data_IF_406927574194
#
_entry.id   IF_406927574194
#
_cell.length_a   1.000
_cell.length_b   1.000
_cell.length_c   1.000
_cell.angle_alpha   90.00
_cell.angle_beta   90.00
_cell.angle_gamma   90.00
#
_symmetry.space_group_name_H-M   'P 1'
#
loop_
_entity.id
_entity.type
_entity.pdbx_description
1 polymer ?
#
# COMPACT_ATOMS: atom_id res chain seq x y z
N UNK A 1 0.74 4.59 -38.73
CA UNK A 1 1.35 3.42 -38.36
C UNK A 1 1.96 3.17 -37.02
N UNK A 2 3.09 4.12 -36.24
CA UNK A 2 3.78 3.95 -35.03
C UNK A 2 2.71 3.52 -34.29
N UNK A 3 1.40 4.30 -33.92
CA UNK A 3 0.62 3.87 -33.05
C UNK A 3 -0.18 2.84 -32.72
N UNK A 4 -0.19 1.89 -33.85
CA UNK A 4 -1.73 1.04 -34.36
C UNK A 4 -2.79 1.12 -34.76
N UNK A 5 -2.89 2.32 -34.59
CA UNK A 5 -4.76 3.14 -34.50
C UNK A 5 -4.92 2.61 -35.57
N UNK A 6 -4.69 2.38 -36.75
CA UNK A 6 -5.12 1.83 -37.95
C UNK A 6 -6.92 0.80 -38.25
N UNK A 7 -6.66 0.34 -37.12
CA UNK A 7 -8.35 -0.37 -37.59
C UNK A 7 -9.18 0.34 -36.59
N UNK A 8 -9.08 1.71 -36.06
CA UNK A 8 -9.98 2.80 -35.48
C UNK A 8 -10.28 4.12 -36.52
N UNK A 9 -12.15 3.04 -37.43
CA UNK A 9 -12.46 4.04 -37.92
C UNK A 9 -12.02 5.51 -37.48
N UNK A 10 -12.11 7.04 -38.71
CA UNK A 10 -11.61 8.39 -38.05
C UNK A 10 -12.92 9.11 -37.57
N UNK A 11 -14.46 8.65 -38.30
CA UNK A 11 -14.99 9.22 -37.75
C UNK A 11 -15.93 8.18 -36.55
N UNK A 12 -14.99 7.42 -35.87
CA UNK A 12 -15.35 7.00 -34.61
C UNK A 12 -15.17 8.10 -33.49
N UNK A 13 -16.64 8.24 -32.58
CA UNK A 13 -17.04 8.96 -31.32
C UNK A 13 -15.46 8.32 -30.56
N UNK A 14 -14.86 9.78 -29.78
CA UNK A 14 -13.75 9.12 -28.60
C UNK A 14 -14.55 9.23 -27.53
N UNK A 15 -15.47 8.85 -27.17
CA UNK A 15 -16.39 8.16 -25.73
C UNK A 15 -16.42 6.54 -25.54
N UNK A 16 -16.51 6.22 -26.94
CA UNK A 16 -17.08 5.02 -27.64
C UNK A 16 -15.65 3.97 -27.55
N UNK A 17 -14.49 4.60 -27.63
CA UNK A 17 -12.82 4.01 -28.01
C UNK A 17 -12.96 3.51 -26.39
N UNK A 18 -11.83 2.67 -26.35
CA UNK A 18 -11.18 1.75 -24.72
C UNK A 18 -10.22 2.91 -24.31
N UNK A 19 -10.08 2.39 -22.75
CA UNK A 19 -9.05 3.39 -22.37
C UNK A 19 -7.98 3.62 -23.34
N UNK A 20 -7.49 1.90 -23.57
CA UNK A 20 -5.82 2.03 -24.42
C UNK A 20 -5.63 2.58 -25.95
N UNK A 21 -7.36 2.21 -26.37
CA UNK A 21 -7.63 3.13 -27.93
C UNK A 21 -7.75 4.67 -27.65
N UNK A 22 -8.11 5.45 -26.35
CA UNK A 22 -8.08 6.64 -26.40
C UNK A 22 -6.14 7.12 -26.23
N UNK A 23 -5.74 6.72 -25.07
CA UNK A 23 -4.53 6.74 -25.24
C UNK A 23 -3.18 6.60 -26.41
N UNK A 24 -3.80 5.39 -26.74
CA UNK A 24 -3.00 5.65 -28.37
C UNK A 24 -3.24 6.56 -29.02
N UNK A 25 -4.27 6.95 -29.14
CA UNK A 25 -5.27 7.89 -30.36
C UNK A 25 -4.42 9.63 -29.47
N UNK A 26 -4.50 10.01 -28.68
CA UNK A 26 -3.48 10.98 -27.79
C UNK A 26 -1.98 11.05 -28.04
N UNK A 27 -1.35 9.45 -27.87
CA UNK A 27 0.18 9.73 -27.97
C UNK A 27 0.26 10.25 -29.99
N UNK A 28 -0.51 9.55 -30.76
CA UNK A 28 -0.66 9.58 -31.76
C UNK A 28 -0.37 11.35 -32.59
N UNK A 29 -1.57 12.02 -31.79
CA UNK A 29 -1.84 13.45 -32.08
C UNK A 29 -0.02 13.97 -31.17
N UNK A 30 0.87 13.27 -30.53
CA UNK A 30 2.07 14.26 -30.26
C UNK A 30 2.84 14.14 -31.30
N UNK A 31 2.57 13.08 -32.43
CA UNK A 31 3.61 12.86 -33.86
C UNK A 31 3.41 13.78 -34.82
N UNK A 32 1.49 14.20 -34.69
CA UNK A 32 1.11 15.09 -35.94
C UNK A 32 1.39 16.63 -35.41
N UNK A 33 1.12 16.99 -33.92
CA UNK A 33 1.10 18.26 -33.45
C UNK A 33 2.93 18.85 -33.24
N UNK A 34 3.79 17.95 -33.45
CA UNK A 34 5.07 18.03 -33.01
C UNK A 34 5.50 19.37 -31.87
N UNK A 35 4.67 18.83 -31.05
CA UNK A 35 5.12 20.10 -29.44
C UNK A 35 6.42 19.82 -29.03
N UNK A 36 6.91 21.20 -28.68
CA UNK A 36 8.58 21.04 -27.96
C UNK A 36 8.72 20.74 -26.20
N UNK A 37 7.45 20.93 -25.42
CA UNK A 37 7.29 20.11 -24.50
C UNK A 37 6.10 19.44 -24.27
N UNK A 38 6.22 18.64 -23.47
CA UNK A 38 5.05 17.23 -23.44
C UNK A 38 4.76 17.08 -22.19
N UNK A 39 3.94 17.38 -21.49
CA UNK A 39 3.21 16.92 -20.41
C UNK A 39 2.08 15.59 -20.66
N UNK A 40 2.81 14.71 -19.81
CA UNK A 40 1.72 13.51 -19.49
C UNK A 40 1.60 12.99 -17.93
N UNK A 41 0.68 12.85 -17.71
CA UNK A 41 -0.13 12.55 -16.60
C UNK A 41 -0.55 11.01 -16.59
N UNK A 42 0.22 10.05 -16.01
CA UNK A 42 -0.25 8.32 -16.09
C UNK A 42 -0.79 7.67 -17.43
N UNK A 43 0.56 8.03 -18.41
CA UNK A 43 0.26 8.09 -19.57
C UNK A 43 0.05 6.35 -19.94
N UNK A 44 0.86 5.48 -18.96
CA UNK A 44 0.78 3.98 -18.66
C UNK A 44 -0.53 3.17 -18.66
N UNK A 45 -1.81 4.23 -17.94
CA UNK A 45 -2.47 3.39 -17.37
C UNK A 45 -3.32 2.87 -18.60
N UNK A 46 -4.32 1.84 -18.57
CA UNK A 46 -4.94 1.47 -19.46
C UNK A 46 -4.32 0.95 -21.23
N UNK A 47 -2.88 0.83 -21.09
CA UNK A 47 -2.24 0.44 -21.59
C UNK A 47 -1.71 -1.08 -21.43
N UNK A 48 -1.96 -2.15 -22.53
CA UNK A 48 -1.55 -3.50 -22.82
C UNK A 48 -0.04 -3.17 -22.84
N UNK A 49 0.82 -4.76 -22.47
CA UNK A 49 2.19 -4.97 -22.85
C UNK A 49 2.58 -4.24 -23.96
N UNK A 50 1.91 -4.57 -25.40
CA UNK A 50 2.45 -3.51 -26.43
C UNK A 50 2.52 -2.35 -26.37
N UNK A 51 1.53 -1.45 -25.90
CA UNK A 51 0.85 0.18 -25.88
C UNK A 51 2.12 0.34 -25.05
N UNK A 52 2.62 0.09 -23.77
CA UNK A 52 3.30 0.22 -22.71
C UNK A 52 4.75 -0.20 -23.21
N UNK A 53 5.49 -1.04 -24.12
CA UNK A 53 6.64 -0.96 -25.21
C UNK A 53 6.14 0.50 -26.15
N UNK A 54 5.39 0.65 -27.05
CA UNK A 54 5.52 1.84 -27.60
C UNK A 54 5.57 3.20 -27.48
N UNK A 55 5.13 3.40 -26.07
CA UNK A 55 5.10 4.73 -25.21
C UNK A 55 6.79 4.52 -24.72
N UNK A 56 7.42 3.76 -24.37
CA UNK A 56 8.43 3.88 -23.50
C UNK A 56 9.79 3.84 -25.28
N UNK A 57 9.31 3.20 -26.27
CA UNK A 57 10.14 3.64 -27.27
C UNK A 57 9.83 5.16 -28.18
N UNK A 58 8.93 5.87 -27.83
CA UNK A 58 8.45 7.21 -28.33
C UNK A 58 9.52 8.00 -27.22
N UNK A 59 9.23 7.85 -25.98
CA UNK A 59 10.54 8.54 -24.81
C UNK A 59 11.81 8.35 -24.91
N UNK A 60 12.46 7.19 -25.39
CA UNK A 60 13.58 6.81 -25.56
C UNK A 60 14.54 7.75 -26.91
N UNK A 61 13.48 7.30 -27.98
CA UNK A 61 13.74 8.36 -28.99
C UNK A 61 13.52 9.66 -29.60
N UNK A 62 12.80 10.28 -28.53
CA UNK A 62 12.32 11.72 -28.69
C UNK A 62 13.46 12.93 -28.42
N UNK A 63 13.40 14.02 -28.77
CA UNK A 63 14.46 14.92 -28.43
C UNK A 63 13.68 15.96 -27.41
N UNK A 64 12.14 15.77 -27.50
CA UNK A 64 11.84 17.12 -26.69
C UNK A 64 11.70 16.95 -25.25
N UNK A 65 11.44 18.05 -24.63
CA UNK A 65 10.98 17.97 -23.67
C UNK A 65 10.14 17.48 -22.48
N UNK A 66 10.02 16.48 -22.08
CA UNK A 66 8.85 15.54 -21.36
C UNK A 66 9.11 15.68 -19.98
N UNK A 67 7.73 15.84 -19.31
CA UNK A 67 7.54 16.36 -18.04
C UNK A 67 6.06 14.95 -17.70
N UNK A 68 6.85 13.37 -16.98
CA UNK A 68 5.81 12.68 -16.52
C UNK A 68 5.38 12.59 -15.29
N UNK A 69 4.39 12.27 -15.09
CA UNK A 69 3.26 12.22 -13.50
C UNK A 69 3.21 10.91 -13.95
N UNK A 70 3.89 9.40 -13.21
CA UNK A 70 3.31 7.99 -13.33
C UNK A 70 4.26 6.96 -12.02
N UNK A 71 3.43 6.38 -12.04
CA UNK A 71 3.67 5.17 -10.68
C UNK A 71 4.37 3.88 -11.29
N UNK A 72 4.72 4.00 -12.69
CA UNK A 72 5.19 3.39 -13.85
C UNK A 72 6.87 3.23 -13.32
N UNK A 73 7.36 2.33 -12.49
CA UNK A 73 8.92 2.30 -12.15
C UNK A 73 9.45 2.10 -13.51
N UNK A 74 9.28 1.43 -14.28
CA UNK A 74 10.18 1.22 -15.65
C UNK A 74 10.41 2.78 -16.51
N UNK A 75 8.72 2.99 -16.67
CA UNK A 75 8.58 4.66 -16.87
C UNK A 75 9.73 5.29 -16.45
N UNK A 76 9.78 5.62 -15.08
CA UNK A 76 10.46 6.93 -13.95
C UNK A 76 12.27 6.36 -13.84
N UNK A 77 12.46 4.86 -14.42
CA UNK A 77 14.17 4.66 -14.87
C UNK A 77 14.58 5.38 -15.78
N UNK A 78 13.20 5.52 -17.05
CA UNK A 78 14.23 5.77 -18.47
C UNK A 78 14.73 7.24 -17.98
N UNK A 79 13.73 8.20 -17.03
CA UNK A 79 14.43 9.34 -17.06
C UNK A 79 15.65 9.79 -16.38
N UNK A 80 15.91 11.02 -16.41
CA UNK A 80 17.23 11.13 -16.05
C UNK A 80 17.44 11.97 -14.98
N UNK A 81 16.07 12.32 -14.27
CA UNK A 81 15.76 13.17 -12.92
C UNK A 81 14.65 13.10 -13.09
N UNK A 82 14.03 13.36 -10.89
CA UNK A 82 13.15 12.96 -10.13
C UNK A 82 12.88 14.37 -9.78
N UNK A 83 11.62 14.18 -9.45
CA UNK A 83 10.65 15.30 -8.90
C UNK A 83 9.95 14.83 -7.52
N UNK A 84 9.97 15.17 -6.27
CA UNK A 84 9.42 14.11 -5.86
C UNK A 84 8.21 15.86 -5.06
N UNK A 85 7.24 15.72 -5.14
CA UNK A 85 5.83 16.30 -4.91
C UNK A 85 5.38 16.15 -3.49
N UNK A 86 5.59 16.42 -2.37
CA UNK A 86 5.33 16.47 -0.85
C UNK A 86 4.06 17.83 -0.65
N UNK A 87 3.12 17.36 0.93
CA UNK A 87 2.84 18.14 1.79
C UNK A 87 4.32 19.85 1.61
N UNK A 88 5.25 19.28 2.33
CA UNK A 88 5.60 20.06 2.21
C UNK A 88 6.81 21.17 0.93
N UNK A 89 6.65 20.45 -0.11
CA UNK A 89 7.15 21.19 -1.41
C UNK A 89 7.32 20.39 -1.62
N UNK A 90 8.68 20.73 -3.39
CA UNK A 90 9.15 19.77 -4.23
C UNK A 90 10.45 19.55 -4.02
N UNK A 91 11.39 18.52 -4.63
CA UNK A 91 12.52 18.20 -4.20
C UNK A 91 13.03 17.58 -5.43
N UNK A 92 14.06 18.20 -5.86
CA UNK A 92 14.69 18.00 -6.93
C UNK A 92 15.68 17.13 -6.93
N UNK A 93 15.80 15.94 -7.49
CA UNK A 93 17.11 14.79 -7.64
C UNK A 93 17.33 14.72 -9.08
N UNK A 94 19.18 14.88 -9.29
CA UNK A 94 19.17 15.13 -10.64
C UNK A 94 19.75 13.47 -10.96
N UNK A 95 18.60 12.25 -10.99
CA UNK A 95 18.80 10.85 -11.02
C UNK A 95 17.72 10.27 -11.46
N UNK A 96 18.00 8.89 -11.92
CA UNK A 96 16.81 8.30 -11.76
C UNK A 96 15.96 7.54 -10.77
N UNK A 97 14.90 6.96 -11.22
CA UNK A 97 13.69 6.59 -9.95
C UNK A 97 14.28 5.78 -9.29
N UNK A 98 15.25 4.38 -9.70
CA UNK A 98 15.88 3.61 -8.76
C UNK A 98 16.96 4.28 -7.47
N UNK A 99 17.86 4.81 -8.44
CA UNK A 99 18.54 6.05 -7.49
C UNK A 99 18.47 6.29 -6.35
N UNK A 100 17.21 7.81 -6.50
CA UNK A 100 16.33 8.08 -5.70
C UNK A 100 15.63 7.36 -4.59
N UNK A 101 14.82 6.28 -5.25
CA UNK A 101 14.41 5.28 -4.39
C UNK A 101 15.57 4.75 -3.29
N UNK A 102 16.68 4.61 -3.57
CA UNK A 102 17.55 4.46 -2.74
C UNK A 102 18.13 5.45 -1.87
N UNK A 103 18.14 6.50 -2.33
CA UNK A 103 18.79 7.65 -1.33
C UNK A 103 17.76 8.09 -0.13
N UNK A 104 16.54 7.83 -0.55
CA UNK A 104 15.02 7.99 0.43
C UNK A 104 15.05 6.30 1.20
N UNK A 105 15.14 5.72 0.91
CA UNK A 105 15.09 4.64 2.14
C UNK A 105 16.42 4.61 2.46
N UNK A 106 17.89 4.78 2.54
CA UNK A 106 18.89 5.16 3.01
C UNK A 106 18.52 6.53 4.23
N UNK A 107 18.19 7.59 3.36
CA UNK A 107 17.82 8.63 4.65
C UNK A 107 16.66 8.73 5.48
N UNK A 108 16.09 7.21 5.27
CA UNK A 108 14.81 6.87 6.26
C UNK A 108 15.29 5.93 7.21
N UNK A 109 15.88 4.59 6.38
CA UNK A 109 16.74 4.29 7.65
C UNK A 109 17.68 5.01 8.72
N UNK A 110 18.83 5.85 7.99
CA UNK A 110 19.22 7.19 9.18
C UNK A 110 18.05 7.62 10.16
N UNK A 111 16.99 8.56 9.89
CA UNK A 111 15.96 8.80 10.86
C UNK A 111 15.57 7.81 11.79
N UNK A 112 14.90 6.58 11.13
CA UNK A 112 14.68 5.93 12.58
C UNK A 112 15.54 5.14 13.14
N UNK A 113 17.10 4.81 12.57
CA UNK A 113 17.90 4.97 13.53
C UNK A 113 18.31 5.85 14.84
N UNK A 114 18.53 6.95 13.88
CA UNK A 114 17.92 8.32 15.10
C UNK A 114 17.00 8.44 15.89
N UNK A 115 15.29 8.28 15.76
CA UNK A 115 14.68 8.25 16.59
C UNK A 115 14.83 6.75 17.89
N UNK A 116 14.98 5.64 17.04
CA UNK A 116 15.29 5.18 18.22
C UNK A 116 16.75 4.95 19.78
N UNK A 117 17.56 5.70 18.92
CA UNK A 117 18.41 6.41 19.74
C UNK A 117 18.15 7.44 20.71
N UNK A 118 17.33 8.11 20.09
CA UNK A 118 17.05 9.44 20.83
C UNK A 118 15.76 8.73 22.02
N UNK A 119 14.80 7.35 21.44
CA UNK A 119 14.00 6.52 22.32
C UNK A 119 14.53 6.44 23.58
N UNK A 120 16.18 5.37 23.30
CA UNK A 120 17.06 5.39 24.20
C UNK A 120 17.77 5.68 25.37
N UNK A 121 17.65 7.26 25.14
CA UNK A 121 18.35 8.49 25.22
C UNK A 121 17.26 9.05 26.65
N UNK A 122 16.16 9.44 26.22
CA UNK A 122 14.66 9.44 26.40
C UNK A 122 15.10 8.66 28.07
N UNK A 123 14.62 7.45 27.84
CA UNK A 123 14.56 6.41 29.01
C UNK A 123 15.43 6.17 29.95
N UNK A 124 16.44 6.46 29.76
CA UNK A 124 17.76 6.71 30.25
C UNK A 124 17.59 7.84 30.98
N UNK A 125 17.41 9.26 30.30
CA UNK A 125 17.00 10.67 30.90
C UNK A 125 16.27 10.44 32.05
N UNK A 126 14.45 9.95 31.59
CA UNK A 126 13.88 9.29 32.99
C UNK A 126 13.99 8.75 33.87
N UNK A 127 14.93 7.21 33.33
CA UNK A 127 15.21 6.55 35.11
C UNK A 127 16.36 7.28 35.72
N UNK A 128 17.11 8.28 35.42
CA UNK A 128 17.74 8.80 36.15
C UNK A 128 17.36 10.00 37.16
N UNK A 129 16.52 10.46 35.93
CA UNK A 129 15.61 11.64 37.22
C UNK A 129 14.74 11.26 37.93
N UNK A 130 13.84 10.20 38.27
CA UNK A 130 13.29 9.08 38.81
C UNK A 130 13.77 8.54 39.95
N UNK A 131 15.37 8.27 39.79
CA UNK A 131 16.12 8.14 40.52
C UNK A 131 17.20 9.04 41.95
N UNK A 132 17.06 10.27 40.91
CA UNK A 132 17.68 11.35 41.67
C UNK A 132 16.73 11.86 42.54
N UNK A 133 15.62 11.88 42.13
CA UNK A 133 14.09 12.44 43.23
C UNK A 133 14.04 11.14 43.96
N UNK A 134 13.79 9.86 43.99
CA UNK A 134 14.09 8.90 44.96
C UNK A 134 15.03 9.36 46.03
N UNK A 135 16.38 9.78 45.42
CA UNK A 135 17.25 9.95 46.49
C UNK A 135 17.25 11.03 47.55
N UNK A 136 16.62 12.19 46.56
CA UNK A 136 15.98 13.47 47.01
C UNK A 136 15.19 13.23 48.38
N UNK A 137 14.25 12.35 48.12
CA UNK A 137 12.91 12.12 48.88
C UNK A 137 13.65 11.45 50.08
N UNK A 138 14.75 10.63 49.77
CA UNK A 138 15.00 9.65 51.26
C UNK A 138 16.15 10.69 51.79
N UNK A 139 16.82 11.78 51.38
CA UNK A 139 17.70 12.43 52.06
C UNK A 139 16.70 13.77 52.68
N UNK A 140 15.73 13.94 52.62
CA UNK A 140 14.72 15.32 52.93
C UNK A 140 14.11 14.30 54.23
N UNK A 141 13.63 12.81 53.88
CA UNK A 141 12.86 12.36 55.16
C UNK A 141 14.27 11.96 56.24
N UNK A 142 15.71 11.39 55.80
CA UNK A 142 16.46 11.86 56.63
C UNK A 142 16.80 12.62 57.85
N UNK A 143 16.93 13.66 56.91
CA UNK A 143 17.37 15.14 57.16
C UNK A 143 16.31 15.41 58.29
N UNK A 144 14.96 15.55 58.41
CA UNK A 144 13.62 15.97 59.46
C UNK A 144 14.04 14.85 59.87
N UNK A 145 14.44 13.64 60.26
CA UNK A 145 14.15 12.62 61.87
C UNK A 145 15.82 12.89 62.00
N UNK A 146 16.78 13.24 61.47
CA UNK A 146 18.11 13.66 62.13
C UNK A 146 17.43 15.39 63.11
N UNK A 147 16.91 16.30 62.71
CA UNK A 147 16.79 17.65 63.13
C UNK A 147 16.00 17.45 64.45
N UNK A 148 15.08 16.66 64.36
CA UNK A 148 13.97 16.07 65.54
C UNK A 148 14.65 15.73 66.63
N UNK A 149 15.45 14.64 66.02
CA UNK A 149 16.74 13.55 67.17
C UNK A 149 17.79 15.07 68.19
N UNK A 150 18.16 16.45 67.05
CA UNK A 150 18.70 17.25 67.57
C UNK A 150 18.26 18.29 68.72
N UNK A 151 17.15 18.59 68.69
CA UNK A 151 16.54 19.44 69.69
C UNK A 151 16.37 20.93 68.65
N UNK A 152 16.61 20.86 67.09
CA UNK A 152 16.88 22.44 66.53
C UNK A 152 15.43 22.77 66.57
N UNK A 153 15.50 24.08 67.05
CA UNK A 153 14.71 25.22 66.92
C UNK A 153 13.72 25.50 65.73
N UNK A 154 12.50 25.46 66.06
CA UNK A 154 11.19 25.64 65.29
C UNK A 154 11.31 26.02 64.10
N UNK A 155 11.82 27.33 64.36
CA UNK A 155 12.47 28.69 62.95
C UNK A 155 13.35 28.15 62.33
N UNK A 156 14.76 27.62 63.28
CA UNK A 156 15.53 27.04 61.51
C UNK A 156 15.44 25.87 61.42
N UNK A 157 14.36 24.87 61.49
CA UNK A 157 13.71 24.06 60.95
C UNK A 157 13.11 24.29 60.07
N UNK A 158 11.87 25.43 59.76
CA UNK A 158 11.39 25.81 59.01
C UNK A 158 11.84 26.65 57.68
N UNK A 159 13.34 26.94 57.96
CA UNK A 159 14.17 27.81 57.04
C UNK A 159 15.07 27.22 56.06
N UNK A 160 15.44 25.30 56.96
CA UNK A 160 16.19 24.58 56.54
C UNK A 160 15.03 23.85 55.17
N UNK A 161 13.82 23.96 55.61
CA UNK A 161 12.96 22.99 54.81
C UNK A 161 12.65 24.04 53.61
N UNK A 162 12.41 25.20 53.54
CA UNK A 162 12.31 26.51 52.72
C UNK A 162 13.37 26.22 51.43
N UNK A 163 14.34 26.04 52.07
CA UNK A 163 15.86 25.70 51.15
C UNK A 163 15.88 24.54 50.61
N UNK A 164 15.59 23.88 50.89
CA UNK A 164 15.27 22.11 50.41
C UNK A 164 14.19 22.10 49.35
N UNK A 165 12.95 22.81 49.70
CA UNK A 165 11.84 22.42 48.80
C UNK A 165 12.37 23.50 47.12
N UNK A 166 12.71 24.64 47.82
CA UNK A 166 13.14 25.45 46.37
C UNK A 166 14.16 24.84 45.38
N UNK A 167 15.25 24.87 46.48
CA UNK A 167 16.54 23.17 45.64
C UNK A 167 15.40 22.23 44.76
N UNK A 168 14.68 21.32 45.46
CA UNK A 168 14.43 20.86 44.58
C UNK A 168 12.85 20.77 43.72
N UNK A 169 12.37 21.88 43.80
CA UNK A 169 11.68 22.73 42.95
C UNK A 169 12.15 22.89 41.60
N UNK A 170 13.29 23.35 41.39
CA UNK A 170 14.44 24.35 40.76
C UNK A 170 14.58 22.87 39.96
N UNK A 171 15.51 21.95 40.26
CA UNK A 171 16.04 20.61 39.85
C UNK A 171 14.49 20.23 39.33
N UNK A 172 13.88 19.99 39.63
CA UNK A 172 12.17 19.52 39.11
C UNK A 172 12.25 20.04 37.53
N UNK A 173 12.13 21.48 37.97
CA UNK A 173 11.74 22.39 36.36
C UNK A 173 13.05 22.14 35.57
N UNK A 174 14.07 22.07 35.70
CA UNK A 174 15.31 21.70 34.81
C UNK A 174 14.66 20.16 34.22
N UNK A 175 14.88 19.46 35.17
CA UNK A 175 14.53 17.97 34.21
C UNK A 175 13.35 17.94 33.69
N UNK A 176 11.89 18.83 34.14
CA UNK A 176 10.82 18.56 33.08
C UNK A 176 11.16 19.34 32.00
N UNK A 177 12.06 20.56 32.35
CA UNK A 177 12.15 21.47 30.59
C UNK A 177 13.59 20.38 29.62
N UNK A 178 13.93 19.80 30.28
CA UNK A 178 14.92 18.70 29.25
C UNK A 178 13.87 17.59 28.77
N UNK A 179 13.71 16.89 29.58
CA UNK A 179 12.25 16.00 29.42
C UNK A 179 11.54 16.44 27.96
N UNK A 180 10.84 17.39 28.42
CA UNK A 180 9.68 17.90 27.29
C UNK A 180 11.29 19.02 26.06
N UNK A 181 11.53 19.42 26.13
CA UNK A 181 12.48 19.40 24.61
C UNK A 181 13.14 18.01 23.79
N UNK A 182 13.58 16.74 24.77
CA UNK A 182 13.74 15.91 24.29
C UNK A 182 12.22 15.19 23.52
N UNK A 183 11.60 15.50 23.89
CA UNK A 183 10.20 15.31 23.82
C UNK A 183 9.78 15.63 22.39
N UNK A 184 9.35 16.27 22.07
CA UNK A 184 9.73 17.19 21.16
C UNK A 184 10.12 17.48 19.85
N UNK A 185 11.59 17.11 20.19
CA UNK A 185 12.59 16.51 18.66
C UNK A 185 12.24 15.49 18.80
N UNK A 186 11.73 14.38 19.48
CA UNK A 186 11.22 13.05 19.26
C UNK A 186 10.49 13.27 18.52
N UNK A 187 8.91 14.21 18.47
CA UNK A 187 7.64 14.11 17.68
C UNK A 187 7.93 15.12 16.47
N UNK A 188 9.06 15.91 16.30
CA UNK A 188 9.68 16.48 15.22
C UNK A 188 9.91 15.35 14.38
N UNK A 189 11.11 14.68 14.49
CA UNK A 189 11.61 13.16 13.94
C UNK A 189 10.30 12.36 13.49
N UNK A 190 9.51 11.70 14.64
CA UNK A 190 8.48 11.25 14.26
C UNK A 190 7.73 11.34 12.83
N UNK A 191 7.25 12.69 12.93
CA UNK A 191 6.32 13.36 11.94
C UNK A 191 7.25 13.33 10.54
N UNK A 192 8.30 13.11 10.41
CA UNK A 192 9.19 13.25 9.31
C UNK A 192 9.17 11.52 8.40
N UNK A 193 9.17 10.58 9.64
CA UNK A 193 9.17 9.23 9.42
C UNK A 193 7.56 8.58 8.86
N UNK A 194 6.41 9.10 9.45
CA UNK A 194 5.11 8.64 9.62
C UNK A 194 5.01 8.37 7.96
N UNK A 195 5.01 8.96 6.81
CA UNK A 195 5.21 9.21 5.21
C UNK A 195 5.38 8.32 4.71
N UNK A 196 6.79 7.39 5.64
CA UNK A 196 7.29 6.32 4.59
C UNK A 196 7.42 4.86 5.43
N UNK A 197 6.62 4.98 6.34
CA UNK A 197 6.64 2.99 6.93
C UNK A 197 6.12 2.39 6.33
N UNK A 198 6.91 1.53 5.72
CA UNK A 198 6.27 0.23 5.38
C UNK A 198 5.27 -0.29 7.09
N UNK A 199 4.23 -0.84 6.26
CA UNK A 199 3.58 -1.89 7.32
C UNK A 199 3.91 -3.45 6.26
N UNK A 200 4.71 -3.98 7.77
CA UNK A 200 5.10 -5.43 6.97
C UNK A 200 3.66 -6.07 7.20
N UNK A 201 3.04 -6.27 6.34
CA UNK A 201 1.90 -7.49 6.49
C UNK A 201 2.37 -8.59 6.26
N UNK A 202 1.84 -9.49 6.76
CA UNK A 202 1.67 -10.99 6.77
C UNK A 202 0.75 -11.89 6.53
N UNK A 203 0.03 -11.96 5.42
CA UNK A 203 -1.47 -12.51 4.96
C UNK A 203 -0.87 -13.89 5.50
N UNK A 204 -1.78 -15.01 6.72
CA UNK A 204 -2.56 -16.15 6.63
C UNK A 204 -2.11 -16.85 5.54
N UNK A 205 -1.69 -18.47 5.96
CA UNK A 205 -1.61 -19.14 4.33
C UNK A 205 -3.38 -20.23 4.71
N UNK A 206 -3.83 -20.26 3.62
CA UNK A 206 -5.00 -21.49 2.87
C UNK A 206 -5.11 -22.32 3.73
N UNK A 207 -6.45 -23.15 4.44
CA UNK A 207 -6.41 -24.08 5.23
C UNK A 207 -6.09 -25.98 4.29
N UNK A 208 -6.46 -25.22 2.50
CA UNK A 208 -6.36 -26.07 1.47
C UNK A 208 -5.21 -26.63 1.98
N UNK A 209 -5.00 -28.79 1.79
CA UNK A 209 -3.33 -28.89 0.99
C UNK A 209 -2.89 -28.52 -0.17
N UNK A 210 -1.81 -28.73 -0.04
CA UNK A 210 -1.41 -28.19 -1.28
C UNK A 210 -1.34 -29.42 -2.77
N UNK A 211 -1.51 -28.47 -3.93
CA UNK A 211 -2.02 -29.45 -4.96
C UNK A 211 -3.13 -29.77 -4.94
N UNK A 212 -4.48 -28.97 -4.34
CA UNK A 212 -5.78 -29.61 -4.21
C UNK A 212 -5.97 -29.33 -5.80
N UNK A 213 -6.93 -29.95 -6.29
CA UNK A 213 -7.59 -29.30 -7.59
C UNK A 213 -8.74 -28.21 -7.07
N UNK A 214 -8.88 -27.09 -7.47
CA UNK A 214 -9.68 -26.35 -7.27
C UNK A 214 -10.51 -25.55 -8.39
N UNK A 215 -10.51 -25.56 -9.52
CA UNK A 215 -11.19 -25.39 -10.62
C UNK A 215 -10.11 -25.96 -11.58
N UNK A 216 -11.26 -26.75 -12.78
CA UNK A 216 -10.79 -27.40 -14.33
C UNK A 216 -12.01 -26.58 -15.43
N UNK A 217 -11.51 -26.13 -16.28
CA UNK A 217 -12.40 -26.02 -17.22
C UNK A 217 -11.71 -26.73 -18.68
N UNK A 218 -12.55 -27.09 -19.53
CA UNK A 218 -12.49 -28.01 -20.65
C UNK A 218 -13.37 -27.82 -21.75
N UNK A 219 -12.77 -27.61 -22.56
CA UNK A 219 -13.50 -26.71 -23.82
C UNK A 219 -14.10 -25.73 -23.39
N UNK A 220 -13.63 -24.89 -23.37
CA UNK A 220 -14.79 -23.55 -22.62
C UNK A 220 -14.64 -22.62 -23.58
N UNK A 221 -16.17 -22.03 -23.78
CA UNK A 221 -16.36 -21.11 -24.40
C UNK A 221 -17.18 -19.76 -23.64
N UNK A 222 -17.31 -18.79 -23.90
CA UNK A 222 -18.31 -17.79 -23.28
C UNK A 222 -18.70 -16.78 -24.57
N UNK A 223 -20.04 -16.52 -24.10
CA UNK A 223 -20.74 -15.42 -25.33
C UNK A 223 -21.66 -14.55 -24.40
N UNK A 224 -21.70 -13.63 -24.78
CA UNK A 224 -21.84 -12.45 -24.38
C UNK A 224 -23.66 -12.59 -24.51
N UNK A 225 -24.36 -11.29 -23.92
CA UNK A 225 -26.07 -11.79 -24.65
C UNK A 225 -25.90 -10.24 -25.63
N UNK A 226 -25.19 -9.65 -26.19
CA UNK A 226 -24.76 -8.85 -27.17
C UNK A 226 -24.07 -9.58 -28.21
N UNK A 227 -24.03 -10.63 -28.12
CA UNK A 227 -23.40 -12.09 -29.20
C UNK A 227 -22.06 -11.86 -29.29
N UNK A 228 -21.07 -10.78 -28.37
CA UNK A 228 -19.61 -11.17 -28.77
C UNK A 228 -18.98 -12.50 -28.12
N UNK A 229 -18.29 -13.29 -28.82
CA UNK A 229 -17.87 -14.65 -28.12
C UNK A 229 -16.42 -14.73 -27.90
N UNK A 230 -16.30 -15.20 -26.85
CA UNK A 230 -15.02 -15.45 -26.32
C UNK A 230 -13.94 -16.65 -26.31
N UNK A 231 -13.18 -16.99 -27.16
CA UNK A 231 -12.70 -18.18 -27.14
C UNK A 231 -13.24 -19.41 -28.41
N UNK A 232 -14.60 -18.73 -28.87
CA UNK A 232 -15.23 -19.63 -30.16
C UNK A 232 -14.17 -20.31 -31.42
N UNK A 233 -13.09 -20.04 -31.30
CA UNK A 233 -12.07 -20.20 -32.74
C UNK A 233 -11.27 -20.89 -31.91
N UNK A 234 -11.03 -21.05 -30.42
CA UNK A 234 -9.64 -21.67 -29.75
C UNK A 234 -9.94 -21.69 -28.42
N UNK A 235 -11.27 -22.71 -28.01
CA UNK A 235 -11.94 -23.38 -26.89
C UNK A 235 -10.51 -23.54 -25.55
N UNK A 236 -10.98 -22.54 -24.77
CA UNK A 236 -10.04 -22.67 -23.58
C UNK A 236 -9.52 -23.77 -22.49
N UNK A 237 -8.31 -24.34 -22.08
CA UNK A 237 -8.56 -25.41 -21.18
C UNK A 237 -7.24 -25.10 -20.12
N UNK A 238 -8.32 -25.49 -19.01
CA UNK A 238 -6.82 -24.80 -18.04
C UNK A 238 -7.21 -25.76 -16.20
N UNK A 239 -6.52 -25.99 -15.63
CA UNK A 239 -6.26 -26.78 -14.61
C UNK A 239 -5.88 -25.69 -13.21
N UNK A 240 -6.23 -25.56 -11.90
CA UNK A 240 -5.66 -24.94 -11.04
C UNK A 240 -5.93 -25.24 -9.99
N UNK A 241 -4.59 -25.23 -9.39
CA UNK A 241 -4.89 -26.55 -8.00
C UNK A 241 -3.93 -25.53 -7.15
N UNK A 242 -4.28 -25.64 -5.92
CA UNK A 242 -4.16 -24.83 -4.60
C UNK A 242 -2.85 -24.65 -4.09
N UNK A 243 -2.14 -23.81 -3.90
CA UNK A 243 -0.85 -23.15 -3.46
C UNK A 243 -0.17 -22.40 -5.05
N UNK A 244 -1.09 -22.37 -6.15
CA UNK A 244 0.00 -22.00 -7.83
C UNK A 244 -0.42 -20.48 -7.45
N UNK A 245 0.48 -20.08 -7.61
CA UNK A 245 1.19 -18.26 -8.75
C UNK A 245 0.95 -18.16 -9.46
N UNK A 246 -0.35 -17.83 -10.07
CA UNK A 246 -0.35 -17.95 -11.68
C UNK A 246 -0.38 -16.38 -12.24
N UNK A 247 0.00 -16.21 -12.87
CA UNK A 247 -0.04 -14.61 -13.98
C UNK A 247 -1.15 -15.00 -15.37
N UNK A 248 -1.89 -14.46 -15.25
CA UNK A 248 -2.73 -14.39 -16.46
C UNK A 248 -2.09 -13.16 -17.28
N UNK A 249 -1.55 -13.58 -18.33
CA UNK A 249 -1.33 -12.90 -19.31
C UNK A 249 -2.17 -12.85 -20.52
N UNK A 250 -2.43 -11.77 -20.98
CA UNK A 250 -3.24 -11.40 -22.46
C UNK A 250 -3.65 -10.08 -22.89
N UNK A 251 -3.49 -9.73 -24.42
CA UNK A 251 -4.13 -8.35 -24.64
C UNK A 251 -5.59 -7.82 -23.92
N UNK A 252 -5.48 -6.21 -24.67
CA UNK A 252 -6.92 -6.28 -23.85
C UNK A 252 -7.71 -6.95 -24.40
N UNK A 253 -9.02 -7.14 -23.53
CA UNK A 253 -10.27 -7.48 -24.49
C UNK A 253 -10.56 -9.04 -24.74
N UNK A 254 -9.01 -10.11 -24.53
CA UNK A 254 -8.72 -11.62 -24.54
C UNK A 254 -9.87 -12.36 -24.01
N UNK A 255 -10.53 -11.61 -23.03
CA UNK A 255 -11.37 -12.78 -22.36
C UNK A 255 -10.87 -12.73 -20.39
N UNK A 256 -9.91 -11.79 -19.95
CA UNK A 256 -8.73 -12.41 -18.87
C UNK A 256 -10.55 -11.91 -17.70
N UNK A 257 -11.05 -11.19 -17.46
CA UNK A 257 -11.75 -10.93 -16.77
C UNK A 257 -12.84 -11.48 -16.61
N UNK A 258 -13.17 -12.01 -17.75
CA UNK A 258 -14.38 -12.93 -18.50
C UNK A 258 -13.96 -14.21 -17.49
N UNK A 259 -12.89 -14.75 -17.92
CA UNK A 259 -12.21 -15.69 -17.00
C UNK A 259 -12.13 -16.13 -15.98
N UNK A 260 -12.07 -14.89 -14.85
CA UNK A 260 -11.68 -14.73 -13.77
C UNK A 260 -13.26 -14.64 -12.61
N UNK A 261 -14.61 -13.81 -13.64
CA UNK A 261 -15.61 -14.25 -13.02
C UNK A 261 -16.19 -15.54 -13.24
N UNK A 262 -15.93 -16.44 -14.31
CA UNK A 262 -16.05 -17.84 -14.61
C UNK A 262 -15.72 -18.60 -13.40
N UNK A 263 -14.03 -18.36 -12.75
CA UNK A 263 -13.62 -19.02 -11.80
C UNK A 263 -14.46 -18.53 -10.44
N UNK A 264 -14.87 -17.22 -10.19
CA UNK A 264 -15.60 -16.65 -9.09
C UNK A 264 -17.11 -17.63 -9.31
N UNK A 265 -17.39 -17.90 -9.97
CA UNK A 265 -19.04 -18.52 -10.12
C UNK A 265 -19.78 -17.75 -10.58
N UNK A 266 -19.32 -16.06 -10.75
CA UNK A 266 -20.63 -15.26 -11.28
C UNK A 266 -20.83 -15.10 -12.95
N UNK A 267 -20.11 -15.52 -14.00
CA UNK A 267 -21.01 -16.10 -14.78
C UNK A 267 -20.16 -17.47 -14.87
N UNK A 268 -21.37 -18.17 -16.22
CA UNK A 268 -21.37 -20.01 -16.55
C UNK A 268 -20.66 -19.80 -17.46
N UNK A 269 -20.11 -20.87 -18.18
CA UNK A 269 -19.70 -20.83 -19.74
C UNK A 269 -21.27 -21.29 -20.16
N UNK A 270 -21.05 -21.04 -21.78
CA UNK A 270 -21.50 -21.28 -22.96
C UNK A 270 -21.53 -22.35 -23.32
N UNK A 271 -20.53 -22.92 -23.28
CA UNK A 271 -20.04 -24.61 -23.75
C UNK A 271 -19.11 -24.82 -23.09
N UNK A 272 -18.94 -25.91 -23.13
CA UNK A 272 -17.63 -26.89 -22.85
C UNK A 272 -18.37 -26.99 -20.95
N UNK A 273 -16.97 -27.64 -20.28
CA UNK A 273 -17.30 -28.17 -19.00
C UNK A 273 -16.84 -27.15 -17.78
N UNK A 274 -16.88 -26.79 -16.99
CA UNK A 274 -16.86 -25.98 -15.98
C UNK A 274 -16.58 -26.89 -14.61
N UNK A 275 -15.45 -27.16 -13.70
CA UNK A 275 -15.40 -27.71 -12.50
C UNK A 275 -14.94 -26.86 -11.80
N UNK A 276 -15.36 -26.58 -10.37
CA UNK A 276 -15.17 -26.02 -9.31
C UNK A 276 -15.64 -26.50 -8.10
N UNK A 277 -14.41 -26.58 -7.19
CA UNK A 277 -14.41 -26.77 -5.77
C UNK A 277 -15.66 -26.66 -4.94
N UNK A 278 -16.24 -27.23 -4.26
CA UNK A 278 -17.58 -26.52 -3.17
C UNK A 278 -16.76 -26.64 -1.95
N UNK A 279 -17.21 -26.07 -0.97
CA UNK A 279 -16.80 -24.49 -0.95
C UNK A 279 -15.71 -24.30 -1.38
N UNK A 280 -15.05 -23.07 -2.12
CA UNK A 280 -14.62 -22.13 -2.52
C UNK A 280 -14.07 -20.74 -2.05
N UNK A 281 -13.33 -19.97 -1.17
CA UNK A 281 -13.96 -19.24 -0.70
C UNK A 281 -12.54 -18.23 -1.49
N UNK A 282 -13.46 -16.97 -2.53
CA UNK A 282 -12.09 -16.59 -3.28
C UNK A 282 -12.52 -14.77 -2.84
N UNK A 283 -11.34 -14.35 -2.87
CA UNK A 283 -11.33 -12.73 -2.36
C UNK A 283 -11.25 -12.37 -3.85
N UNK A 284 -11.44 -11.21 -4.31
CA UNK A 284 -11.80 -10.68 -6.02
C UNK A 284 -11.18 -9.59 -5.35
N UNK A 285 -9.84 -9.31 -5.84
CA UNK A 285 -9.46 -7.56 -5.48
C UNK A 285 -9.31 -7.13 -7.17
N UNK A 286 -10.38 -6.34 -7.90
CA UNK A 286 -10.64 -5.23 -8.77
C UNK A 286 -9.81 -4.04 -8.94
N UNK A 287 -10.09 -3.24 -9.89
CA UNK A 287 -9.43 -1.97 -10.12
C UNK A 287 -9.78 -0.91 -9.31
N UNK A 288 -11.53 -1.20 -8.77
CA UNK A 288 -12.02 -0.27 -8.15
C UNK A 288 -12.06 -0.95 -6.43
N UNK A 289 -11.40 -1.80 -6.18
CA UNK A 289 -11.71 -3.04 -4.97
C UNK A 289 -13.36 -2.52 -4.69
N UNK A 290 -14.29 -3.62 -5.72
CA UNK A 290 -15.75 -3.55 -5.21
C UNK A 290 -15.92 -4.63 -4.54
N UNK A 291 -15.17 -5.41 -3.32
CA UNK A 291 -14.99 -5.97 -2.45
C UNK A 291 -15.51 -5.00 -0.94
N UNK A 292 -14.94 -3.60 -1.23
CA UNK A 292 -15.45 -3.04 -0.28
C UNK A 292 -17.13 -2.08 -0.43
N UNK A 293 -18.04 -2.06 0.25
CA UNK A 293 -18.90 -1.39 0.29
C UNK A 293 -18.74 0.28 0.64
N UNK A 294 -19.22 1.17 -0.57
CA UNK A 294 -18.91 2.36 -0.60
C UNK A 294 -19.58 2.92 0.31
N UNK A 295 -21.10 2.69 0.62
CA UNK A 295 -21.83 2.98 1.89
C UNK A 295 -21.31 2.60 3.48
N UNK A 296 -20.68 1.91 3.63
CA UNK A 296 -20.34 1.39 4.90
C UNK A 296 -18.86 2.52 5.07
N UNK A 297 -18.54 2.62 6.20
CA UNK A 297 -17.86 3.72 7.30
C UNK A 297 -16.48 3.26 6.50
N UNK A 298 -15.05 3.05 7.19
CA UNK A 298 -14.06 2.30 7.02
C UNK A 298 -14.12 1.05 8.67
N UNK A 299 -14.50 1.51 9.58
CA UNK A 299 -14.86 0.58 10.66
C UNK A 299 -15.91 -0.16 10.17
N UNK A 300 -17.00 0.23 9.82
CA UNK A 300 -18.34 -0.55 9.49
C UNK A 300 -17.61 -1.54 8.37
N UNK A 301 -17.06 -1.09 7.47
CA UNK A 301 -16.28 -2.35 6.71
C UNK A 301 -15.64 -3.08 7.02
N UNK A 302 -14.60 -2.95 7.98
CA UNK A 302 -14.13 -3.61 8.22
C UNK A 302 -14.30 -4.92 9.58
N UNK A 303 -15.23 -4.17 10.22
CA UNK A 303 -16.25 -5.14 11.10
C UNK A 303 -16.82 -5.81 10.34
N UNK A 304 -17.54 -5.83 9.47
CA UNK A 304 -18.34 -6.87 8.30
C UNK A 304 -17.18 -7.92 8.11
N UNK A 305 -15.83 -8.04 7.56
CA UNK A 305 -15.00 -8.88 7.39
C UNK A 305 -15.16 -10.08 8.51
N UNK A 306 -15.37 -9.17 9.82
CA UNK A 306 -15.40 -10.18 10.99
C UNK A 306 -15.72 -10.07 12.08
N UNK A 307 -17.31 -10.37 12.27
CA UNK A 307 -17.90 -9.89 13.27
C UNK A 307 -17.64 -10.16 14.37
N UNK A 308 -16.92 -11.05 15.14
CA UNK A 308 -16.49 -11.88 15.90
C UNK A 308 -15.38 -11.32 17.04
N UNK A 309 -14.39 -10.35 16.08
CA UNK A 309 -13.23 -9.53 16.20
C UNK A 309 -14.16 -8.39 17.40
N UNK A 310 -13.43 -8.25 18.64
CA UNK A 310 -13.88 -7.21 19.23
C UNK A 310 -12.94 -6.30 18.76
N UNK A 311 -14.10 -4.48 19.25
CA UNK A 311 -13.61 -3.27 18.39
C UNK A 311 -12.48 -2.59 18.45
N UNK A 312 -11.16 -3.53 19.99
CA UNK A 312 -10.06 -3.36 19.90
C UNK A 312 -9.41 -3.91 19.35
N UNK A 313 -9.47 -4.54 18.76
CA UNK A 313 -8.55 -5.56 18.04
C UNK A 313 -8.94 -4.55 16.39
N UNK A 314 -10.25 -4.66 15.92
CA UNK A 314 -10.71 -4.00 14.56
C UNK A 314 -9.78 -2.30 14.38
N UNK A 315 -9.73 -1.64 15.95
CA UNK A 315 -9.04 -0.39 16.16
C UNK A 315 -7.60 -0.75 16.09
N UNK A 316 -7.23 -1.76 16.38
CA UNK A 316 -5.61 -1.74 16.26
C UNK A 316 -5.21 -2.07 14.73
N UNK A 317 -5.98 -3.37 13.80
CA UNK A 317 -5.81 -3.28 12.66
C UNK A 317 -5.99 -1.48 11.38
N UNK A 318 -6.91 -1.28 11.79
CA UNK A 318 -7.04 0.29 11.09
C UNK A 318 -5.71 1.01 11.36
N UNK A 319 -5.28 1.18 12.87
CA UNK A 319 -4.66 2.43 13.43
C UNK A 319 -3.03 1.44 12.80
N UNK A 320 -3.19 0.32 12.43
CA UNK A 320 -1.46 0.01 11.71
C UNK A 320 -1.35 -0.08 10.06
N UNK A 321 -2.69 0.40 9.31
CA UNK A 321 -2.49 0.66 8.05
C UNK A 321 -2.98 2.06 8.32
N UNK A 322 -2.74 2.84 8.95
CA UNK A 322 -2.60 4.02 9.05
C UNK A 322 -4.16 4.76 9.20
N UNK A 323 -4.93 4.24 9.08
CA UNK A 323 -6.07 4.70 9.53
C UNK A 323 -6.68 5.41 10.78
N UNK A 324 -6.42 6.81 11.14
CA UNK A 324 -6.57 7.61 12.01
C UNK A 324 -7.71 7.47 12.74
N UNK A 325 -8.41 7.75 14.03
CA UNK A 325 -9.26 8.06 14.57
C UNK A 325 -10.24 8.70 13.74
N UNK A 326 -9.74 9.89 13.12
CA UNK A 326 -10.43 10.73 12.33
C UNK A 326 -11.26 10.32 11.08
N UNK A 327 -10.68 9.18 10.67
CA UNK A 327 -10.77 8.54 9.17
C UNK A 327 -11.70 7.69 9.60
N UNK A 328 -11.92 6.99 10.70
CA UNK A 328 -12.66 5.58 10.94
C UNK A 328 -14.15 5.68 10.60
N UNK A 329 -14.67 6.98 10.88
CA UNK A 329 -16.31 7.07 10.27
C UNK A 329 -16.45 7.76 8.81
N UNK A 330 -15.05 8.38 8.19
CA UNK A 330 -14.86 8.28 6.73
C UNK A 330 -16.23 6.93 5.87
N UNK A 331 -16.84 7.88 4.79
CA UNK A 331 -17.49 6.79 4.29
C UNK A 331 -16.38 6.22 3.01
N UNK A 332 -16.16 4.58 2.44
CA UNK A 332 -15.50 4.31 2.06
C UNK A 332 -15.21 5.08 0.72
N UNK A 333 -16.84 5.24 -0.25
CA UNK A 333 -16.50 6.09 -1.08
C UNK A 333 -15.76 7.05 -1.64
N UNK A 334 -15.06 7.94 -0.50
CA UNK A 334 -14.42 9.19 0.12
C UNK A 334 -12.83 8.77 -0.05
N UNK A 335 -12.35 7.27 -0.10
CA UNK A 335 -11.20 7.13 0.00
C UNK A 335 -10.61 7.00 -1.36
N UNK A 336 -8.82 7.48 -1.39
CA UNK A 336 -8.67 7.13 -2.64
C UNK A 336 -8.51 5.28 -2.74
N UNK A 337 -7.87 5.01 -3.87
CA UNK A 337 -7.32 4.15 -4.54
C UNK A 337 -6.57 3.47 -3.49
N UNK A 338 -5.56 4.22 -2.94
CA UNK A 338 -4.39 3.16 -2.07
C UNK A 338 -5.24 3.31 -0.59
N UNK A 339 -5.81 4.25 -0.28
CA UNK A 339 -6.87 3.74 0.75
C UNK A 339 -7.66 2.56 1.00
N UNK A 340 -8.27 2.70 -0.37
CA UNK A 340 -8.65 1.14 -0.58
C UNK A 340 -8.14 0.17 -0.64
N UNK A 341 -7.06 0.02 -1.30
CA UNK A 341 -6.20 -1.13 -1.27
C UNK A 341 -5.46 -1.28 0.37
N UNK A 342 -5.60 -0.51 1.23
CA UNK A 342 -4.86 -0.60 2.42
C UNK A 342 -6.52 -1.29 3.07
N UNK A 343 -7.24 -0.57 2.99
CA UNK A 343 -8.60 -0.82 3.60
C UNK A 343 -8.66 -2.89 3.27
N UNK A 344 -8.74 -3.31 1.87
CA UNK A 344 -8.92 -4.64 1.67
C UNK A 344 -7.89 -4.90 2.29
N UNK A 345 -6.43 -4.94 2.17
CA UNK A 345 -5.63 -5.64 2.92
C UNK A 345 -5.84 -6.21 4.61
N UNK A 346 -6.11 -5.05 5.28
CA UNK A 346 -6.95 -5.28 6.41
C UNK A 346 -8.07 -6.16 6.47
N UNK A 347 -9.29 -5.82 5.82
CA UNK A 347 -10.12 -6.80 5.64
C UNK A 347 -9.60 -8.40 5.16
N UNK A 348 -8.88 -8.44 4.82
CA UNK A 348 -8.12 -9.82 4.54
C UNK A 348 -7.22 -10.51 5.94
N UNK A 349 -6.53 -9.90 6.71
CA UNK A 349 -5.98 -9.51 7.92
C UNK A 349 -7.20 -10.18 9.10
N UNK A 350 -8.14 -9.45 8.82
CA UNK A 350 -9.43 -9.18 9.77
C UNK A 350 -10.35 -10.50 9.51
N UNK A 351 -10.02 -11.68 8.71
CA UNK A 351 -11.03 -12.64 8.41
C UNK A 351 -10.27 -13.90 9.20
N UNK A 352 -10.84 -14.88 9.63
CA UNK A 352 -10.22 -16.18 10.74
C UNK A 352 -9.48 -17.43 10.05
N UNK A 353 -9.87 -17.53 8.89
CA UNK A 353 -9.20 -18.02 7.73
C UNK A 353 -8.74 -16.80 6.44
N UNK A 354 -7.83 -17.33 5.89
CA UNK A 354 -7.12 -16.45 4.84
C UNK A 354 -8.15 -17.38 3.75
N UNK A 355 -8.84 -16.69 2.22
CA UNK A 355 -9.07 -17.06 1.30
C UNK A 355 -8.55 -18.28 0.75
N UNK A 356 -9.25 -19.05 0.27
CA UNK A 356 -8.72 -20.46 -0.74
C UNK A 356 -7.94 -19.57 -2.14
N UNK A 357 -8.07 -18.81 -2.10
CA UNK A 357 -8.08 -18.07 -4.17
C UNK A 357 -8.03 -16.47 -3.58
N UNK A 358 -7.01 -15.97 -4.09
CA UNK A 358 -6.85 -13.83 -3.89
C UNK A 358 -6.93 -14.33 -5.59
N UNK A 359 -7.89 -13.60 -6.14
CA UNK A 359 -7.75 -13.11 -7.53
C UNK A 359 -7.42 -11.36 -7.63
N UNK A 360 -6.43 -11.14 -8.43
CA UNK A 360 -5.76 -9.56 -8.28
C UNK A 360 -5.33 -9.38 -9.65
N UNK A 361 -7.10 -8.47 -10.31
CA UNK A 361 -6.98 -7.76 -11.69
C UNK A 361 -7.08 -6.58 -11.84
N UNK A 362 -5.59 -6.46 -12.03
CA UNK A 362 -5.41 -4.65 -12.05
C UNK A 362 -4.88 -4.08 -11.19
N UNK A 363 -4.08 -5.03 -10.03
CA UNK A 363 -4.79 -3.97 -8.84
C UNK A 363 -3.53 -2.68 -8.57
N UNK A 364 -2.71 -2.45 -9.36
CA UNK A 364 -1.73 -1.92 -9.19
C UNK A 364 -2.13 -0.57 -10.22
N UNK A 365 -3.50 -0.52 -11.08
CA UNK A 365 -3.81 0.56 -11.39
C UNK A 365 -4.40 1.66 -10.26
N UNK A 366 -4.09 3.11 -10.27
CA UNK A 366 -4.80 3.78 -9.60
C UNK A 366 -4.12 3.95 -8.13
N UNK A 367 -2.55 3.11 -8.02
CA UNK A 367 -2.61 3.40 -6.60
C UNK A 367 -1.06 3.84 -6.32
N UNK A 368 -0.62 4.55 -5.32
CA UNK A 368 1.29 5.11 -5.27
C UNK A 368 1.79 3.50 -5.66
N UNK A 369 3.12 4.14 -5.84
CA UNK A 369 4.13 3.18 -5.63
C UNK A 369 4.44 2.64 -4.29
N UNK A 370 4.23 3.58 -3.38
CA UNK A 370 4.65 2.88 -1.74
C UNK A 370 2.94 1.66 -1.26
N UNK A 371 1.96 2.27 -1.76
CA UNK A 371 1.15 0.75 -1.90
C UNK A 371 0.97 0.09 -2.50
N UNK A 372 1.97 -0.04 -3.54
CA UNK A 372 2.09 -1.08 -4.67
C UNK A 372 2.99 -1.78 -3.68
N UNK A 373 4.22 -1.51 -3.52
CA UNK A 373 5.19 -2.45 -2.48
C UNK A 373 4.22 -2.58 -1.28
N UNK A 374 4.25 -2.04 -0.97
CA UNK A 374 3.02 -2.54 0.61
C UNK A 374 2.11 -3.92 -0.11
N UNK A 375 1.45 -4.04 -1.23
CA UNK A 375 0.50 -5.03 -1.71
C UNK A 375 1.09 -5.85 -2.33
N UNK A 376 2.31 -5.67 -2.88
CA UNK A 376 3.50 -6.85 -3.46
C UNK A 376 3.99 -7.50 -2.16
N UNK A 377 4.42 -6.77 -1.25
CA UNK A 377 4.76 -7.95 0.24
C UNK A 377 3.65 -8.37 0.44
N UNK A 378 2.21 -8.13 0.76
CA UNK A 378 1.38 -8.36 1.27
C UNK A 378 1.20 -9.75 0.82
N UNK A 379 0.83 -9.50 -0.86
CA UNK A 379 0.45 -10.87 -1.65
C UNK A 379 1.49 -11.95 -1.74
N UNK A 380 2.97 -11.16 -1.52
CA UNK A 380 3.98 -12.03 -1.56
C UNK A 380 4.14 -13.08 -0.28
N UNK A 381 3.53 -12.16 0.98
CA UNK A 381 3.79 -13.76 1.95
C UNK A 381 2.47 -14.56 2.18
N UNK A 382 1.70 -14.03 0.85
CA UNK A 382 0.42 -15.44 0.85
C UNK A 382 0.62 -16.51 0.83
N UNK A 383 0.01 -17.50 1.47
CA UNK A 383 0.50 -19.28 0.97
C UNK A 383 -1.19 -19.92 0.30
N UNK A 384 -1.82 -19.64 0.21
CA UNK A 384 -2.93 -19.73 -0.93
C UNK A 384 -2.47 -19.67 -2.09
N UNK A 385 -3.75 -19.95 -3.31
CA UNK A 385 -3.50 -19.33 -4.48
C UNK A 385 -3.69 -18.10 -5.19
N UNK A 386 -2.75 -17.75 -5.35
CA UNK A 386 -2.90 -16.35 -6.35
C UNK A 386 -2.68 -15.93 -7.86
N UNK A 387 -4.20 -15.89 -7.89
CA UNK A 387 -4.13 -15.34 -9.60
C UNK A 387 -4.02 -13.83 -9.97
N UNK A 388 -2.80 -13.43 -10.74
CA UNK A 388 -2.60 -11.78 -10.75
C UNK A 388 -3.06 -11.73 -12.60
N UNK A 389 -3.77 -10.88 -12.58
CA UNK A 389 -3.89 -10.21 -13.80
C UNK A 389 -3.22 -8.55 -13.30
N UNK A 390 -2.04 -8.41 -14.71
CA UNK A 390 -1.37 -7.35 -14.39
C UNK A 390 -0.30 -6.79 -15.54
N UNK A 391 -0.28 -5.42 -16.03
CA UNK A 391 0.49 -5.53 -16.56
C UNK A 391 1.92 -4.29 -16.06
N UNK A 392 2.35 -4.38 -15.09
CA UNK A 392 3.40 -4.37 -14.32
C UNK A 392 4.64 -5.20 -14.06
N UNK A 393 5.15 -5.78 -15.09
CA UNK A 393 6.32 -7.21 -14.74
C UNK A 393 6.79 -6.93 -13.28
N UNK A 394 7.13 -6.15 -13.10
CA UNK A 394 8.20 -5.97 -11.82
C UNK A 394 6.92 -6.61 -10.19
N UNK A 395 5.78 -5.62 -10.40
CA UNK A 395 4.92 -6.29 -9.25
C UNK A 395 4.90 -7.52 -9.71
N UNK A 396 4.66 -8.19 -11.03
CA UNK A 396 4.32 -9.70 -10.92
C UNK A 396 5.31 -10.44 -10.76
N UNK A 397 6.60 -9.83 -10.90
CA UNK A 397 8.31 -10.46 -9.53
C UNK A 397 8.28 -10.53 -8.56
N UNK A 398 7.72 -9.56 -8.33
CA UNK A 398 8.09 -9.05 -6.75
C UNK A 398 6.72 -10.07 -5.74
N UNK A 399 5.52 -10.76 -6.62
CA UNK A 399 4.67 -11.33 -5.74
C UNK A 399 5.04 -12.49 -6.12
N UNK A 400 6.09 -13.30 -6.78
CA UNK A 400 6.66 -14.50 -7.00
C UNK A 400 5.81 -15.44 -7.57
N UNK A 401 5.59 -15.22 -9.06
CA UNK A 401 5.11 -15.97 -9.75
C UNK A 401 5.63 -16.58 -10.45
N UNK A 402 4.66 -18.46 -10.31
CA UNK A 402 5.50 -19.71 -10.75
C UNK A 402 5.08 -19.97 -11.84
N UNK A 403 3.87 -19.32 -12.55
CA UNK A 403 2.95 -20.00 -13.90
C UNK A 403 2.46 -19.21 -14.64
N UNK A 404 2.68 -18.86 -16.01
CA UNK A 404 2.48 -18.43 -16.77
C UNK A 404 1.01 -19.08 -17.31
N UNK A 405 -0.17 -18.23 -17.65
CA UNK A 405 -1.52 -18.85 -18.51
C UNK A 405 -1.43 -17.72 -19.62
N UNK A 406 -1.53 -17.95 -20.75
CA UNK A 406 -1.55 -17.14 -21.85
C UNK A 406 -3.25 -16.97 -22.11
N UNK A 407 -3.56 -16.41 -22.66
CA UNK A 407 -5.24 -16.16 -23.21
C UNK A 407 -5.00 -15.64 -24.57
#
# INVERSE_FOLDING_TARGET
ARWHIYYIEPDRIMSTLSGGEKTRVFLAGLDIHTPSVVLMDEPTNHLDIEGRGLLYDFIRNTNKTIVIVSHDRMLLNMLTSTYEMSQSGMRFFPMNYDEYKTTIDAETESRVAQLENRQKELAKAEKSARKTMERQQKHATRGEKQNAKKGVARIVMGNLRDKSETTTSRLNKVQQEKLGAMNREMHEIRATITEHSAVKITIGSSVLPDRKLLVEAKDITFAYKDGLEIWGQSPLNLSIFSGERIWLQGNNGCGKSTLLKLITGDLEVTEGEMWRMTPLHCLYLDQEYSCIDNELTVYEQLQSCNHRKPEHEIKMLLHRFLFTATTWDKKCRNLSGGEKMKLALCGLLAMDNAPDIIIADEPTNNIDIQSMDVLAEALGSYQGTLIVVSHDERFVRDVGIERVIKI
#
